data_IF_837333142626
#
_entry.id   IF_837333142626
#
_cell.length_a   1.000
_cell.length_b   1.000
_cell.length_c   1.000
_cell.angle_alpha   90.00
_cell.angle_beta   90.00
_cell.angle_gamma   90.00
#
_symmetry.space_group_name_H-M   'P 1'
#
loop_
_entity.id
_entity.type
_entity.pdbx_description
1 polymer ?
#
# COMPACT_ATOMS: atom_id res chain seq x y z
N UNK A 1 -29.96 -3.70 16.90
CA UNK A 1 -28.92 -3.32 17.49
C UNK A 1 -27.85 -3.36 16.50
N UNK A 2 -28.06 -2.32 16.37
CA UNK A 2 -27.06 -1.49 14.91
C UNK A 2 -25.44 -1.44 15.67
N UNK A 3 -24.86 -1.87 14.47
CA UNK A 3 -23.48 -1.93 14.61
C UNK A 3 -22.64 -1.43 15.18
N UNK A 4 -21.90 -1.28 16.22
CA UNK A 4 -20.66 -1.06 16.54
C UNK A 4 -19.57 -1.59 16.16
N UNK A 5 -19.87 -1.60 14.72
CA UNK A 5 -18.96 -2.89 13.97
C UNK A 5 -17.93 -1.97 13.75
N UNK A 6 -17.79 -0.62 12.86
CA UNK A 6 -16.83 0.47 12.95
C UNK A 6 -16.31 0.87 14.14
N UNK A 7 -16.64 1.00 15.66
CA UNK A 7 -16.03 1.36 16.54
C UNK A 7 -15.15 0.37 17.57
N UNK A 8 -14.71 -0.78 16.57
CA UNK A 8 -13.99 -1.70 17.02
C UNK A 8 -12.40 -1.61 16.82
N UNK A 9 -11.08 -1.54 17.20
CA UNK A 9 -10.24 -1.45 16.63
C UNK A 9 -9.75 -2.33 15.45
N UNK A 10 -10.29 -3.69 15.42
CA UNK A 10 -10.23 -4.67 14.16
C UNK A 10 -10.81 -4.01 13.06
N UNK A 11 -11.38 -2.69 13.21
CA UNK A 11 -11.94 -2.69 11.73
C UNK A 11 -10.83 -1.84 11.26
N UNK A 12 -9.36 -0.69 12.19
CA UNK A 12 -8.79 -0.38 11.48
C UNK A 12 -7.77 -1.11 10.28
N UNK A 13 -7.09 -2.52 10.92
CA UNK A 13 -6.32 -2.58 9.92
C UNK A 13 -7.09 -3.38 8.58
N UNK A 14 -8.06 -3.95 8.82
CA UNK A 14 -8.72 -3.72 7.59
C UNK A 14 -9.46 -2.75 6.31
N UNK A 15 -9.62 -1.21 7.21
CA UNK A 15 -9.58 -0.26 6.25
C UNK A 15 -8.23 0.33 5.57
N UNK A 16 -7.31 -0.02 6.57
CA UNK A 16 -5.88 -0.01 6.08
C UNK A 16 -5.46 -0.73 4.54
N UNK A 17 -5.92 -1.94 4.67
CA UNK A 17 -5.84 -3.11 3.43
C UNK A 17 -6.56 -2.55 2.32
N UNK A 18 -7.57 -1.96 2.25
CA UNK A 18 -8.21 -1.47 1.55
C UNK A 18 -8.04 -0.20 1.30
N UNK A 19 -7.19 0.83 1.79
CA UNK A 19 -6.42 1.82 1.11
C UNK A 19 -5.63 1.26 0.84
N UNK A 20 -4.58 -0.05 0.91
CA UNK A 20 -3.75 -0.34 0.13
C UNK A 20 -4.02 -0.95 -1.51
N UNK A 21 -5.18 -1.63 -1.29
CA UNK A 21 -5.50 -2.01 -2.65
C UNK A 21 -6.13 -1.05 -3.33
N UNK A 22 -6.37 0.28 -2.92
CA UNK A 22 -6.48 1.56 -4.17
C UNK A 22 -5.48 1.63 -4.14
N UNK A 23 -4.58 1.84 -3.48
CA UNK A 23 -3.21 2.53 -3.97
C UNK A 23 -2.34 1.72 -4.88
N UNK A 24 -2.11 0.35 -4.75
CA UNK A 24 -2.04 -0.82 -5.56
C UNK A 24 -2.74 -0.78 -7.12
N UNK A 25 -4.20 -0.18 -6.99
CA UNK A 25 -4.72 -0.17 -8.37
C UNK A 25 -4.33 1.39 -9.17
N UNK A 26 -4.30 2.05 -8.19
CA UNK A 26 -3.37 3.57 -8.98
C UNK A 26 -2.54 3.39 -9.50
N UNK A 27 -1.43 2.51 -9.03
CA UNK A 27 -0.14 1.56 -8.94
C UNK A 27 -0.21 0.56 -10.17
N UNK A 28 -1.40 0.33 -10.46
CA UNK A 28 -1.38 -0.20 -11.84
C UNK A 28 -1.82 0.70 -13.02
N UNK A 29 -2.56 1.76 -12.61
CA UNK A 29 -2.86 2.51 -13.56
C UNK A 29 -1.54 3.36 -14.46
N UNK A 30 -0.33 4.01 -13.48
CA UNK A 30 0.42 4.64 -13.67
C UNK A 30 1.20 3.52 -14.56
N UNK A 31 1.70 2.23 -14.59
CA UNK A 31 1.70 0.92 -15.13
C UNK A 31 1.32 1.34 -16.64
N UNK A 32 -0.26 1.20 -16.75
CA UNK A 32 -0.70 1.27 -17.75
C UNK A 32 -0.67 2.60 -18.77
N UNK A 33 -0.51 3.60 -18.12
CA UNK A 33 -0.26 4.81 -18.79
C UNK A 33 1.32 5.32 -19.26
N UNK A 34 2.34 4.39 -18.77
CA UNK A 34 3.93 4.75 -18.46
C UNK A 34 3.64 5.74 -17.95
N UNK A 35 3.26 6.12 -16.51
CA UNK A 35 3.42 7.47 -15.97
C UNK A 35 4.61 7.46 -14.89
N UNK A 36 4.71 6.32 -14.54
CA UNK A 36 5.78 5.88 -13.25
C UNK A 36 7.22 6.91 -13.33
N UNK A 37 7.72 7.82 -14.57
CA UNK A 37 8.09 8.97 -14.13
C UNK A 37 7.92 10.43 -14.75
N UNK A 38 6.56 10.49 -14.42
CA UNK A 38 6.29 11.63 -14.64
C UNK A 38 6.41 12.53 -13.47
N UNK A 39 6.70 12.24 -12.46
CA UNK A 39 7.37 13.18 -11.32
C UNK A 39 9.04 12.90 -11.28
N UNK A 40 9.87 13.53 -11.18
CA UNK A 40 11.33 13.03 -11.96
C UNK A 40 12.09 13.52 -9.92
N UNK A 41 11.06 14.37 -9.46
CA UNK A 41 12.00 14.47 -7.95
C UNK A 41 11.07 14.33 -6.89
N UNK A 42 11.52 13.86 -6.05
CA UNK A 42 10.66 13.78 -4.42
C UNK A 42 11.11 14.24 -3.27
N UNK A 43 10.80 14.48 -2.51
CA UNK A 43 8.45 14.39 -2.32
C UNK A 43 8.17 15.33 -3.47
N UNK A 44 8.89 16.15 -3.99
CA UNK A 44 8.03 16.98 -4.87
C UNK A 44 7.58 16.65 -5.60
N UNK A 45 7.46 17.06 -7.37
CA UNK A 45 6.92 17.08 -8.61
C UNK A 45 7.31 18.67 -9.32
N UNK A 46 8.57 17.94 -10.27
CA UNK A 46 9.12 19.05 -11.04
C UNK A 46 9.15 20.51 -9.63
N UNK A 47 9.69 20.65 -8.77
CA UNK A 47 9.96 21.10 -7.79
C UNK A 47 8.75 21.94 -7.32
N UNK A 48 7.68 21.27 -7.46
CA UNK A 48 6.03 21.96 -6.52
C UNK A 48 5.19 20.79 -5.81
N UNK A 49 4.52 21.33 -4.96
CA UNK A 49 4.14 20.55 -4.26
C UNK A 49 2.59 19.86 -4.80
N UNK A 50 2.55 20.17 -6.34
CA UNK A 50 1.30 19.84 -6.72
C UNK A 50 1.77 19.33 -7.84
N UNK A 51 0.34 18.79 -8.63
CA UNK A 51 0.53 18.46 -10.24
C UNK A 51 -0.07 19.35 -11.62
N UNK A 52 0.38 19.92 -10.81
CA UNK A 52 -0.09 21.03 -12.23
C UNK A 52 0.77 21.68 -12.61
N UNK A 53 1.69 21.22 -13.43
CA UNK A 53 2.93 21.58 -13.95
C UNK A 53 2.39 21.68 -15.67
N UNK A 54 2.91 22.54 -16.44
CA UNK A 54 2.92 23.03 -17.59
C UNK A 54 4.15 22.38 -18.38
N UNK A 55 3.86 22.10 -19.51
CA UNK A 55 5.35 22.18 -20.43
C UNK A 55 5.88 22.54 -20.39
N UNK A 56 5.66 23.53 -20.29
CA UNK A 56 7.07 24.79 -20.36
C UNK A 56 7.52 24.78 -19.21
N UNK A 57 6.76 24.34 -17.94
CA UNK A 57 7.56 24.09 -16.53
C UNK A 57 8.48 23.08 -16.40
N UNK A 58 7.77 21.82 -17.11
CA UNK A 58 8.88 20.90 -17.36
C UNK A 58 10.04 20.83 -18.23
N UNK A 59 10.20 22.07 -19.27
CA UNK A 59 11.34 22.26 -20.22
C UNK A 59 11.79 22.81 -18.93
N UNK A 60 11.33 24.03 -18.44
CA UNK A 60 12.51 24.88 -17.68
C UNK A 60 12.91 23.86 -16.27
N UNK A 61 12.22 23.07 -15.60
CA UNK A 61 12.84 21.67 -14.51
C UNK A 61 14.33 21.07 -15.71
N UNK A 62 13.72 20.68 -16.68
CA UNK A 62 14.69 19.83 -16.98
C UNK A 62 15.89 20.62 -17.42
N UNK A 63 15.68 22.07 -18.40
CA UNK A 63 17.08 22.44 -18.71
C UNK A 63 17.90 23.16 -17.17
N UNK A 64 17.37 23.55 -16.58
CA UNK A 64 18.20 23.77 -15.23
C UNK A 64 18.59 22.37 -14.37
N UNK A 65 18.18 21.54 -13.88
CA UNK A 65 18.67 20.46 -13.32
C UNK A 65 19.19 19.48 -14.27
N UNK A 66 19.48 18.70 -15.44
CA UNK A 66 20.10 17.69 -16.23
C UNK A 66 19.75 16.68 -16.15
N UNK A 67 18.76 16.37 -15.51
CA UNK A 67 17.97 15.29 -15.06
C UNK A 67 16.84 14.68 -16.09
N UNK A 68 16.90 13.64 -17.03
CA UNK A 68 16.27 13.09 -18.36
C UNK A 68 15.57 12.13 -17.55
N UNK A 69 14.32 11.76 -18.01
CA UNK A 69 13.97 10.14 -17.72
C UNK A 69 14.32 9.40 -18.81
N UNK A 70 13.83 8.05 -18.92
CA UNK A 70 14.11 7.28 -20.26
C UNK A 70 13.71 7.93 -21.31
N UNK A 71 12.99 8.64 -21.62
CA UNK A 71 12.31 8.83 -22.68
C UNK A 71 13.17 10.31 -23.23
N UNK A 72 13.85 11.01 -22.55
CA UNK A 72 14.78 12.09 -23.22
C UNK A 72 14.02 13.32 -22.75
N UNK A 73 14.93 14.28 -22.91
CA UNK A 73 15.03 15.78 -22.56
C UNK A 73 13.81 16.03 -23.27
N UNK A 74 13.30 15.67 -24.32
CA UNK A 74 12.11 16.49 -25.38
C UNK A 74 10.94 15.77 -24.87
N UNK A 75 10.81 15.08 -23.90
CA UNK A 75 9.54 14.13 -23.40
C UNK A 75 8.91 15.16 -22.64
N UNK A 76 7.46 15.50 -22.81
CA UNK A 76 6.51 16.56 -21.67
C UNK A 76 5.25 14.99 -21.34
N UNK A 77 5.47 15.29 -19.79
CA UNK A 77 4.05 15.06 -19.67
C UNK A 77 2.88 15.33 -19.49
N UNK A 78 1.42 14.65 -19.70
CA UNK A 78 0.63 15.38 -19.71
C UNK A 78 -0.10 15.20 -18.20
N UNK A 79 -0.76 16.48 -17.64
CA UNK A 79 -1.58 16.77 -16.37
C UNK A 79 -1.74 15.70 -15.91
N UNK A 80 -2.76 14.45 -16.60
CA UNK A 80 -3.39 13.42 -16.19
C UNK A 80 -2.14 12.75 -15.31
N UNK A 81 -0.98 11.91 -16.44
CA UNK A 81 0.44 11.31 -16.51
C UNK A 81 1.15 11.49 -14.49
N UNK A 82 1.14 12.72 -14.74
CA UNK A 82 1.64 13.65 -13.42
C UNK A 82 0.56 13.69 -12.42
N UNK A 83 -0.75 14.13 -12.39
CA UNK A 83 -1.94 13.70 -11.49
C UNK A 83 -2.19 12.33 -11.16
N UNK A 84 -1.51 11.02 -11.71
CA UNK A 84 -1.72 9.61 -10.87
C UNK A 84 -0.56 9.46 -10.35
N UNK A 85 0.48 9.59 -10.85
CA UNK A 85 1.64 9.57 -10.17
C UNK A 85 2.08 10.50 -8.87
N UNK A 86 1.35 11.71 -8.73
CA UNK A 86 1.19 12.62 -7.38
C UNK A 86 0.46 11.79 -6.46
N UNK A 87 -0.87 11.69 -7.01
CA UNK A 87 -1.85 11.10 -5.89
C UNK A 87 -1.51 9.89 -5.15
N UNK A 88 -0.82 8.71 -5.96
CA UNK A 88 -0.34 7.67 -5.20
C UNK A 88 0.84 7.48 -4.53
N UNK A 89 1.74 9.04 -4.61
CA UNK A 89 2.75 9.15 -3.75
C UNK A 89 2.07 9.86 -3.24
N UNK A 90 1.19 10.66 -2.29
CA UNK A 90 0.46 11.26 -1.64
C UNK A 90 -0.35 10.00 -0.78
N UNK A 91 -0.99 9.43 -0.82
CA UNK A 91 -1.71 8.12 -0.64
C UNK A 91 -0.79 7.27 0.44
N UNK A 92 0.49 7.08 -0.96
CA UNK A 92 1.31 6.03 -0.35
C UNK A 92 1.65 6.49 1.38
N UNK A 93 2.22 8.21 1.24
CA UNK A 93 2.55 8.78 1.93
C UNK A 93 1.75 8.75 3.38
N UNK A 94 0.59 9.23 3.06
CA UNK A 94 -0.64 9.25 4.17
C UNK A 94 -0.97 8.00 4.78
N UNK A 95 -0.02 6.39 4.47
CA UNK A 95 -0.50 5.60 4.75
C UNK A 95 0.02 5.37 6.13
N UNK A 96 1.01 6.42 6.49
CA UNK A 96 1.97 5.88 7.73
C UNK A 96 1.08 6.25 9.01
N UNK A 97 0.11 7.35 8.99
CA UNK A 97 -0.77 8.09 9.18
C UNK A 97 -2.01 6.44 10.56
N UNK A 98 -2.48 6.28 9.91
CA UNK A 98 -3.27 4.97 9.99
C UNK A 98 -2.58 3.50 10.72
N UNK A 99 -0.90 3.31 9.98
CA UNK A 99 -0.46 2.41 10.06
C UNK A 99 0.01 2.64 11.88
N UNK A 100 0.79 3.28 11.66
CA UNK A 100 1.33 4.14 13.39
C UNK A 100 -0.11 3.99 14.49
N UNK A 101 -1.44 4.69 13.75
CA UNK A 101 -2.68 4.77 14.63
C UNK A 101 -2.90 3.16 15.53
N UNK A 102 -2.83 2.10 14.21
CA UNK A 102 -2.96 0.31 14.54
C UNK A 102 -2.08 0.29 15.15
N UNK A 103 -0.75 0.87 14.91
CA UNK A 103 0.16 -0.28 16.22
C UNK A 103 0.16 0.18 17.42
N UNK A 104 0.35 1.77 17.50
CA UNK A 104 -0.50 2.40 18.69
C UNK A 104 -1.27 1.99 19.60
N UNK A 105 -3.03 1.40 18.74
CA UNK A 105 -3.93 1.13 19.33
C UNK A 105 -3.78 -0.20 19.98
N UNK A 106 -2.69 -1.17 19.21
CA UNK A 106 -2.33 -2.31 19.15
C UNK A 106 -1.84 -2.63 20.81
N UNK A 107 -0.61 -1.53 20.72
CA UNK A 107 0.35 -1.75 21.73
C UNK A 107 -0.48 -1.34 23.20
N UNK A 108 -1.17 -0.19 23.43
CA UNK A 108 -2.02 0.42 24.63
C UNK A 108 -2.86 -0.62 24.42
N UNK A 109 -3.36 -1.86 24.17
CA UNK A 109 -4.03 -2.86 24.44
C UNK A 109 -3.64 -4.27 24.60
N UNK A 110 -2.02 -4.44 25.03
CA UNK A 110 -1.23 -5.31 24.50
C UNK A 110 -1.72 -6.27 25.57
N UNK A 111 -2.55 -6.31 26.99
CA UNK A 111 -2.38 -7.10 27.37
C UNK A 111 -4.14 -8.10 27.21
N UNK A 112 -5.08 -7.31 25.79
CA UNK A 112 -5.96 -8.18 25.55
C UNK A 112 -5.49 -8.49 24.35
N UNK A 113 -4.72 -8.14 23.36
CA UNK A 113 -3.70 -8.36 21.74
C UNK A 113 -2.54 -9.42 22.45
N UNK A 114 -2.14 -9.30 23.27
CA UNK A 114 -1.02 -10.23 23.80
C UNK A 114 0.47 -9.68 22.32
N UNK A 115 1.52 -10.18 23.01
CA UNK A 115 2.70 -9.74 22.43
C UNK A 115 2.91 -10.40 20.53
N UNK A 116 2.40 -10.66 20.41
CA UNK A 116 2.41 -11.40 19.10
C UNK A 116 1.76 -10.31 17.79
N UNK A 117 0.61 -9.89 18.30
CA UNK A 117 -0.03 -9.24 17.60
C UNK A 117 0.57 -7.91 17.65
N UNK A 118 1.24 -7.37 18.92
CA UNK A 118 1.87 -6.07 18.87
C UNK A 118 3.13 -5.92 18.00
N UNK A 119 4.52 -7.47 17.83
CA UNK A 119 5.32 -7.53 17.34
C UNK A 119 4.92 -7.22 15.83
N UNK A 120 3.90 -7.83 15.21
CA UNK A 120 3.07 -8.33 13.84
C UNK A 120 3.02 -6.52 13.76
N UNK A 121 2.08 -5.47 14.49
CA UNK A 121 1.82 -4.36 13.95
C UNK A 121 3.21 -3.27 13.87
N UNK A 122 4.17 -4.01 14.55
CA UNK A 122 5.65 -2.82 14.61
C UNK A 122 6.52 -3.29 13.32
N UNK A 123 6.04 -4.70 13.14
CA UNK A 123 6.66 -4.81 11.72
C UNK A 123 6.07 -4.46 10.46
N UNK A 124 5.11 -4.54 10.91
CA UNK A 124 3.96 -3.87 9.45
C UNK A 124 4.28 -2.78 8.83
N UNK A 125 4.87 -1.33 9.89
CA UNK A 125 5.14 -0.42 10.07
C UNK A 125 6.57 -0.44 9.16
N UNK A 126 7.21 -1.52 9.79
CA UNK A 126 8.82 -1.16 8.96
C UNK A 126 8.56 -1.74 7.45
N UNK A 127 7.85 -2.70 7.42
CA UNK A 127 7.52 -3.44 6.05
C UNK A 127 6.61 -2.09 4.97
N UNK A 128 5.87 -1.02 5.68
CA UNK A 128 5.95 0.13 5.05
C UNK A 128 6.73 0.94 4.76
N UNK A 129 7.79 1.14 5.30
CA UNK A 129 8.85 2.01 4.93
C UNK A 129 9.68 1.20 3.96
N UNK A 130 9.90 -0.03 4.00
CA UNK A 130 10.35 -0.85 2.88
C UNK A 130 10.08 -0.63 1.63
N UNK A 131 8.34 -0.96 1.55
CA UNK A 131 8.03 -0.66 0.43
C UNK A 131 8.18 1.10 -0.02
N UNK A 132 7.97 2.59 1.13
CA UNK A 132 8.13 3.32 0.37
C UNK A 132 9.86 3.37 -0.13
N UNK A 133 10.92 2.92 0.35
CA UNK A 133 12.15 3.02 -0.45
C UNK A 133 11.80 2.20 -1.55
N UNK A 134 11.22 1.01 -2.01
CA UNK A 134 11.12 0.03 -3.15
C UNK A 134 10.67 0.78 -3.93
N UNK A 135 9.18 1.63 -3.55
CA UNK A 135 8.90 2.54 -4.84
C UNK A 135 9.75 3.98 -5.34
N UNK A 136 10.64 4.42 -4.32
CA UNK A 136 11.66 5.19 -5.20
C UNK A 136 12.85 4.42 -5.31
N UNK A 137 13.45 2.96 -5.33
CA UNK A 137 14.06 2.22 -6.23
C UNK A 137 13.56 2.09 -7.55
N UNK A 138 12.01 2.01 -7.60
CA UNK A 138 11.01 1.46 -9.38
C UNK A 138 11.45 2.51 -9.89
N UNK A 139 11.60 4.30 -9.37
CA UNK A 139 11.93 5.27 -10.22
C UNK A 139 13.02 5.43 -10.66
N UNK A 140 13.73 5.06 -9.56
CA UNK A 140 15.37 5.48 -10.27
C UNK A 140 16.01 3.89 -11.02
N UNK A 141 15.73 3.38 -10.80
CA UNK A 141 15.74 2.04 -12.17
C UNK A 141 14.61 2.57 -13.26
N UNK A 142 14.12 3.22 -13.93
CA UNK A 142 13.54 3.29 -14.74
C UNK A 142 12.09 2.60 -14.66
N UNK A 143 11.25 2.15 -14.30
CA UNK A 143 10.01 0.87 -13.97
C UNK A 143 10.91 -0.52 -14.59
N UNK A 144 12.52 0.04 -14.14
CA UNK A 144 12.79 -1.90 -14.98
C UNK A 144 11.27 -3.00 -13.99
N UNK A 145 11.28 -3.89 -15.12
CA UNK A 145 10.26 -4.93 -14.98
C UNK A 145 10.29 -5.64 -13.80
N UNK A 146 11.62 -5.81 -12.99
CA UNK A 146 11.92 -6.68 -11.78
C UNK A 146 11.74 -5.65 -10.57
N UNK A 147 12.08 -4.37 -10.60
CA UNK A 147 11.50 -3.18 -9.62
C UNK A 147 10.59 -3.13 -8.70
N UNK A 148 9.13 -2.87 -10.33
CA UNK A 148 7.82 -2.97 -10.26
C UNK A 148 7.51 -4.09 -9.80
N UNK A 149 7.78 -5.65 -10.07
CA UNK A 149 7.45 -6.63 -9.66
C UNK A 149 7.67 -7.01 -8.24
N UNK A 150 8.70 -6.35 -7.19
CA UNK A 150 9.26 -6.21 -5.90
C UNK A 150 8.33 -5.37 -5.30
N UNK A 151 8.33 -4.13 -5.80
CA UNK A 151 7.40 -3.53 -5.40
C UNK A 151 5.81 -3.82 -5.11
N UNK A 152 5.68 -4.23 -6.08
CA UNK A 152 3.94 -5.10 -5.95
C UNK A 152 3.93 -6.37 -5.16
N UNK A 153 5.19 -6.83 -4.91
CA UNK A 153 5.14 -8.30 -4.64
C UNK A 153 5.21 -7.82 -2.88
N UNK A 154 5.72 -6.47 -2.59
CA UNK A 154 5.74 -6.28 -1.09
C UNK A 154 4.33 -5.77 -0.66
N UNK A 155 3.85 -5.17 -1.45
CA UNK A 155 2.40 -4.35 -1.48
C UNK A 155 1.47 -5.40 -0.90
N UNK A 156 1.50 -6.78 -1.82
CA UNK A 156 0.81 -7.94 -1.94
C UNK A 156 0.58 -8.40 -0.09
N UNK A 157 2.18 -8.54 -0.29
CA UNK A 157 2.34 -9.08 1.74
C UNK A 157 1.79 -8.24 2.53
N UNK A 158 2.23 -7.21 2.36
CA UNK A 158 1.95 -6.06 3.57
C UNK A 158 0.27 -5.92 3.34
N UNK A 159 -0.68 -6.20 2.52
CA UNK A 159 -2.08 -6.69 2.42
C UNK A 159 -2.53 -7.59 3.13
N UNK A 160 -2.09 -8.55 2.77
CA UNK A 160 -1.48 -10.30 3.59
C UNK A 160 -1.70 -9.57 5.19
N UNK A 161 -0.44 -9.42 5.21
CA UNK A 161 -0.44 -9.18 6.95
C UNK A 161 -1.58 -8.14 7.72
N UNK A 162 -1.87 -7.25 7.13
CA UNK A 162 -3.32 -6.25 7.78
C UNK A 162 -4.27 -7.29 7.63
N UNK A 163 -4.45 -7.96 6.70
CA UNK A 163 -6.13 -8.87 6.71
C UNK A 163 -6.08 -9.94 7.83
N UNK A 164 -4.43 -10.78 8.42
CA UNK A 164 -4.19 -11.55 8.98
C UNK A 164 -4.23 -10.34 10.51
N UNK A 165 -3.84 -9.40 10.58
CA UNK A 165 -4.03 -9.01 11.81
C UNK A 165 -5.68 -8.84 12.17
N UNK A 166 -6.32 -8.17 10.66
CA UNK A 166 -8.03 -8.08 11.20
C UNK A 166 -8.96 -9.22 11.59
N UNK A 167 -8.40 -10.16 10.72
CA UNK A 167 -8.65 -11.81 11.73
C UNK A 167 -8.13 -12.06 13.15
N UNK A 168 -6.80 -12.14 13.39
CA UNK A 168 -6.66 -11.84 14.25
C UNK A 168 -7.48 -11.57 15.68
N UNK A 169 -7.73 -9.99 15.35
CA UNK A 169 -7.96 -9.05 16.41
C UNK A 169 -9.64 -9.80 16.24
N UNK A 170 -10.37 -9.80 15.58
CA UNK A 170 -11.91 -10.26 15.30
C UNK A 170 -11.76 -11.18 16.04
N UNK A 171 -11.44 -12.28 16.05
CA UNK A 171 -10.78 -13.71 16.94
C UNK A 171 -10.89 -13.41 18.13
N UNK A 172 -9.88 -12.47 19.13
CA UNK A 172 -9.76 -11.95 20.18
C UNK A 172 -11.05 -11.20 21.08
N UNK A 173 -12.09 -10.22 19.71
CA UNK A 173 -12.82 -9.63 19.90
C UNK A 173 -14.20 -9.99 19.91
N UNK A 174 -14.13 -11.61 20.23
CA UNK A 174 -15.27 -12.38 20.17
C UNK A 174 -16.01 -12.51 18.82
N UNK A 175 -15.15 -12.37 17.40
CA UNK A 175 -15.85 -12.75 16.44
C UNK A 175 -16.39 -14.47 16.35
N UNK A 176 -17.56 -14.69 15.99
CA UNK A 176 -17.93 -16.46 15.68
C UNK A 176 -17.51 -15.97 14.17
N UNK A 177 -16.91 -16.83 13.85
CA UNK A 177 -16.54 -17.42 12.52
C UNK A 177 -17.28 -18.85 12.26
N UNK A 178 -18.85 -18.50 11.80
CA UNK A 178 -18.88 -19.83 11.56
C UNK A 178 -18.68 -20.22 9.84
N UNK A 179 -17.85 -19.55 9.25
CA UNK A 179 -18.17 -19.20 7.69
C UNK A 179 -17.21 -20.88 7.36
N UNK A 180 -16.15 -21.53 7.50
CA UNK A 180 -15.87 -23.27 7.27
C UNK A 180 -16.34 -24.04 8.07
N UNK A 181 -17.57 -24.41 8.62
CA UNK A 181 -17.08 -25.85 9.19
C UNK A 181 -17.95 -26.62 8.11
N UNK A 182 -16.85 -27.21 7.53
CA UNK A 182 -16.52 -27.86 6.57
C UNK A 182 -17.89 -29.03 7.75
N UNK A 183 -18.46 -29.78 6.42
CA UNK A 183 -19.97 -30.57 7.23
C UNK A 183 -19.19 -31.75 7.48
N UNK A 184 -19.31 -31.78 8.76
CA UNK A 184 -18.65 -33.55 9.58
C UNK A 184 -18.56 -35.05 8.59
N UNK A 185 -19.96 -35.04 7.53
CA UNK A 185 -20.08 -36.06 6.80
C UNK A 185 -19.15 -36.04 6.32
N UNK A 186 -18.22 -34.75 5.38
CA UNK A 186 -17.09 -34.75 4.34
C UNK A 186 -16.04 -35.01 4.88
N UNK A 187 -16.03 -35.14 6.54
CA UNK A 187 -14.29 -35.58 6.66
C UNK A 187 -14.52 -37.02 6.82
N UNK A 188 -15.39 -37.64 7.12
CA UNK A 188 -15.98 -39.08 7.43
C UNK A 188 -15.81 -40.10 5.74
N UNK A 189 -15.99 -39.05 4.81
CA UNK A 189 -16.18 -40.23 3.85
C UNK A 189 -14.53 -39.99 2.71
N UNK A 190 -13.55 -39.19 3.07
CA UNK A 190 -11.97 -38.79 2.36
C UNK A 190 -11.42 -40.62 3.34
N UNK A 191 -11.64 -40.72 4.28
CA UNK A 191 -10.84 -41.18 5.10
C UNK A 191 -10.86 -43.06 4.96
N UNK A 192 -12.43 -43.10 4.49
CA UNK A 192 -12.49 -44.60 4.16
C UNK A 192 -12.18 -44.87 2.54
N UNK A 193 -11.37 -44.40 1.82
CA UNK A 193 -11.08 -44.20 0.32
C UNK A 193 -9.60 -44.89 0.07
N UNK A 194 -8.69 -44.87 1.04
CA UNK A 194 -7.66 -45.45 0.87
C UNK A 194 -7.10 -46.48 2.12
#
# INVERSE_FOLDING_TARGET
>A
MESKWFRRPSTLPLAIAIMAMMIIVVGGTIRIYDAGESCPDWPQCFGTWGFDVSQEDQGIWYDETEEYDSRGPDHRYTTFEIFIEWIHRLLASLMAIPVLANFLIILKRKEQYGPSLVKISFFTGILLTIQGIAGAVTVRFDNADWSVALHLGLACIFVYILIWQYLAMRKIEGANWKVFSVPTEFKQNQFKRY
#
